data_IF_944071123576
#
_entry.id   IF_944071123576
#
_cell.length_a   1.000
_cell.length_b   1.000
_cell.length_c   1.000
_cell.angle_alpha   90.00
_cell.angle_beta   90.00
_cell.angle_gamma   90.00
#
_symmetry.space_group_name_H-M   'P 1'
#
loop_
_entity.id
_entity.type
_entity.pdbx_description
1 polymer ?
#
# COMPACT_ATOMS: atom_id res chain seq x y z
N UNK A 1 23.82 -6.13 -11.51
CA UNK A 1 22.58 -6.96 -11.37
C UNK A 1 21.73 -6.47 -12.02
N UNK A 2 21.35 -6.69 -12.96
CA UNK A 2 19.90 -5.94 -13.87
C UNK A 2 19.06 -6.96 -13.26
N UNK A 3 17.94 -6.40 -12.74
CA UNK A 3 16.68 -6.75 -11.98
C UNK A 3 15.63 -7.11 -13.31
N UNK A 4 15.94 -6.71 -14.38
CA UNK A 4 14.83 -6.48 -15.60
C UNK A 4 13.68 -6.05 -15.42
N UNK A 5 13.37 -5.19 -14.63
CA UNK A 5 11.80 -5.01 -14.31
C UNK A 5 11.25 -4.40 -15.10
N UNK A 6 10.24 -5.61 -16.03
CA UNK A 6 9.68 -4.88 -17.53
C UNK A 6 8.58 -3.70 -16.92
N UNK A 7 8.12 -3.92 -15.91
CA UNK A 7 7.00 -3.29 -15.21
C UNK A 7 7.06 -2.49 -13.47
N UNK A 8 6.49 -1.48 -13.52
CA UNK A 8 6.38 -1.17 -11.73
C UNK A 8 4.51 -0.91 -11.68
N UNK A 9 4.08 -2.05 -10.61
CA UNK A 9 3.05 -1.75 -10.23
C UNK A 9 2.26 -0.89 -8.95
N UNK A 10 1.50 0.24 -9.68
CA UNK A 10 1.33 0.83 -7.91
C UNK A 10 0.34 0.24 -7.49
N UNK A 11 0.37 -0.18 -5.98
CA UNK A 11 -0.59 -0.50 -5.17
C UNK A 11 -2.14 0.78 -5.19
N UNK A 12 -3.01 0.33 -5.39
CA UNK A 12 -4.39 0.51 -5.45
C UNK A 12 -4.84 1.96 -4.31
N UNK A 13 -4.19 1.85 -3.23
CA UNK A 13 -3.88 3.23 -2.88
C UNK A 13 -3.51 4.24 -2.47
N UNK A 14 -2.06 4.10 -3.18
CA UNK A 14 -1.20 5.02 -4.15
C UNK A 14 -2.12 5.41 -5.40
N UNK A 15 -2.75 4.71 -6.24
CA UNK A 15 -3.60 5.31 -7.18
C UNK A 15 -4.53 6.34 -6.85
N UNK A 16 -5.40 5.55 -5.93
CA UNK A 16 -6.75 6.50 -5.56
C UNK A 16 -6.43 7.49 -3.60
N UNK A 17 -5.28 7.22 -3.18
CA UNK A 17 -5.29 8.01 -2.13
C UNK A 17 -4.03 9.18 -1.75
N UNK A 18 -3.03 8.98 -2.82
CA UNK A 18 -2.32 9.42 -2.45
C UNK A 18 -1.88 10.74 -3.58
N UNK A 19 -1.62 11.55 -2.52
CA UNK A 19 -1.79 13.35 -3.17
C UNK A 19 -0.65 13.50 -4.19
N UNK A 20 0.25 12.72 -3.90
CA UNK A 20 2.21 12.69 -4.68
C UNK A 20 2.52 11.77 -5.97
N UNK A 21 1.09 11.17 -6.31
CA UNK A 21 1.20 10.14 -7.40
C UNK A 21 1.82 11.00 -8.58
N UNK A 22 1.52 11.97 -9.16
CA UNK A 22 1.80 12.29 -10.14
C UNK A 22 3.45 12.66 -10.15
N UNK A 23 4.13 13.45 -8.51
CA UNK A 23 5.33 13.15 -8.36
C UNK A 23 6.56 12.49 -8.76
N UNK A 24 5.85 11.01 -8.20
CA UNK A 24 5.80 9.77 -8.11
C UNK A 24 6.37 8.98 -9.35
N UNK A 25 5.80 9.58 -10.47
CA UNK A 25 5.57 9.20 -11.61
C UNK A 25 6.52 9.91 -12.54
N UNK A 26 6.30 11.34 -12.31
CA UNK A 26 7.30 12.12 -13.34
C UNK A 26 8.48 11.16 -12.82
N UNK A 27 9.25 11.52 -11.77
CA UNK A 27 10.84 11.73 -11.16
C UNK A 27 10.99 9.95 -11.67
N UNK A 28 10.27 8.57 -11.76
CA UNK A 28 10.32 7.32 -12.02
C UNK A 28 10.68 7.76 -13.41
N UNK A 29 10.04 8.26 -14.05
CA UNK A 29 10.21 8.58 -15.96
C UNK A 29 11.11 8.93 -16.52
N UNK A 30 11.41 10.00 -15.52
CA UNK A 30 12.37 10.73 -15.72
C UNK A 30 14.16 10.31 -15.57
N UNK A 31 14.14 9.12 -14.42
CA UNK A 31 15.11 7.92 -14.51
C UNK A 31 14.95 6.89 -15.30
N UNK A 32 13.57 6.29 -15.68
CA UNK A 32 13.72 5.28 -16.19
C UNK A 32 12.30 5.10 -17.66
N UNK A 33 12.70 6.13 -18.41
CA UNK A 33 12.03 6.42 -19.95
C UNK A 33 10.92 5.07 -20.23
N UNK A 34 11.77 3.70 -20.24
CA UNK A 34 11.23 2.61 -21.00
C UNK A 34 10.54 1.99 -20.13
N UNK A 35 10.45 2.16 -18.53
CA UNK A 35 9.89 1.49 -17.33
C UNK A 35 8.40 1.52 -17.50
N UNK A 36 7.83 0.45 -17.96
CA UNK A 36 6.09 0.60 -17.91
C UNK A 36 5.45 0.76 -16.59
N UNK A 37 4.97 2.16 -15.92
CA UNK A 37 4.08 2.04 -14.90
C UNK A 37 3.04 1.68 -14.89
N UNK A 38 2.32 0.34 -14.22
CA UNK A 38 1.07 0.21 -14.06
C UNK A 38 0.02 0.56 -12.94
N UNK A 39 -1.20 1.56 -13.19
CA UNK A 39 -1.51 1.72 -12.41
C UNK A 39 -2.97 0.34 -11.59
N UNK A 40 -2.96 0.28 -10.38
CA UNK A 40 -4.17 -0.77 -10.19
C UNK A 40 -4.97 -1.06 -11.01
N UNK A 41 -5.06 -2.83 -10.96
CA UNK A 41 -6.16 -3.11 -12.05
C UNK A 41 -7.60 -3.72 -11.24
N UNK A 42 -7.74 -2.73 -10.45
CA UNK A 42 -9.02 -3.25 -9.50
C UNK A 42 -9.92 -2.09 -9.82
N UNK A 43 -10.88 -2.21 -10.03
CA UNK A 43 -12.59 -1.80 -10.73
C UNK A 43 -12.42 -0.16 -9.22
N UNK A 44 -12.84 1.44 -9.71
CA UNK A 44 -12.91 2.25 -8.91
C UNK A 44 -13.76 1.60 -7.69
N UNK A 45 -14.39 1.43 -6.72
CA UNK A 45 -15.03 1.18 -5.81
C UNK A 45 -15.67 1.98 -4.71
N UNK A 46 -16.12 2.62 -3.75
CA UNK A 46 -16.63 3.15 -2.66
C UNK A 46 -15.17 3.96 -2.52
N UNK A 47 -14.17 4.95 -2.67
CA UNK A 47 -13.33 5.85 -2.54
C UNK A 47 -13.63 6.23 -0.59
N UNK A 48 -14.39 6.78 -0.79
CA UNK A 48 -14.35 7.22 0.77
C UNK A 48 -14.78 6.22 2.00
N UNK A 49 -15.26 4.91 1.93
CA UNK A 49 -15.18 3.55 2.10
C UNK A 49 -13.87 2.97 1.99
N UNK A 50 -13.01 3.03 1.33
CA UNK A 50 -11.62 2.55 1.22
C UNK A 50 -10.56 3.58 1.88
N UNK A 51 -10.84 4.45 1.69
CA UNK A 51 -10.40 5.90 2.60
C UNK A 51 -10.27 5.18 4.32
N UNK A 52 -11.70 5.26 4.56
CA UNK A 52 -11.72 5.25 5.90
C UNK A 52 -11.34 3.87 6.30
N UNK A 53 -11.50 2.64 5.48
CA UNK A 53 -10.62 1.15 5.92
C UNK A 53 -9.23 1.29 5.96
N UNK A 54 -8.69 2.24 5.06
CA UNK A 54 -7.24 2.46 5.12
C UNK A 54 -6.81 3.20 6.59
N UNK A 55 -7.44 4.02 6.79
CA UNK A 55 -7.20 4.54 7.88
C UNK A 55 -7.37 3.73 9.38
N UNK A 56 -8.32 3.65 9.23
CA UNK A 56 -8.76 2.15 10.62
C UNK A 56 -7.04 0.87 10.22
N UNK A 57 -6.86 0.48 9.55
CA UNK A 57 -5.43 -0.42 9.24
C UNK A 57 -4.18 0.23 9.73
N UNK A 58 -4.15 1.60 9.42
CA UNK A 58 -2.88 2.37 9.88
C UNK A 58 -2.77 3.11 11.36
N UNK A 59 -4.18 3.55 11.75
CA UNK A 59 -4.63 3.87 13.17
C UNK A 59 -5.62 3.72 13.42
N UNK A 60 -5.18 2.24 13.82
CA UNK A 60 -7.06 1.04 14.45
C UNK A 60 -7.50 2.33 15.62
N UNK A 61 -9.10 1.72 15.40
CA UNK A 61 -9.99 2.37 16.63
C UNK A 61 -10.94 1.24 17.08
N UNK A 62 -10.80 0.64 16.28
CA UNK A 62 -11.69 -0.40 16.52
C UNK A 62 -11.15 -2.07 17.23
N UNK A 63 -9.95 -2.24 16.38
CA UNK A 63 -9.35 -3.22 17.35
C UNK A 63 -7.80 -2.84 17.67
N UNK A 64 -7.49 -3.32 17.99
CA UNK A 64 -5.67 -3.01 19.06
C UNK A 64 -4.99 -3.89 18.16
N UNK A 65 -4.47 -3.57 17.27
CA UNK A 65 -3.40 -4.74 16.34
C UNK A 65 -2.60 -5.37 17.57
N UNK A 66 -2.12 -6.87 17.15
CA UNK A 66 -1.26 -7.41 17.02
C UNK A 66 0.29 -6.78 16.51
N UNK A 67 1.14 -6.62 17.28
CA UNK A 67 2.65 -5.77 16.66
C UNK A 67 3.75 -6.87 16.88
N UNK A 68 5.03 -6.89 16.49
CA UNK A 68 6.04 -7.28 17.17
C UNK A 68 6.85 -7.38 18.82
N UNK A 69 6.27 -5.90 19.17
CA UNK A 69 6.39 -5.81 20.36
C UNK A 69 5.70 -7.05 21.22
N UNK A 70 4.37 -7.36 20.90
CA UNK A 70 3.41 -8.11 21.66
C UNK A 70 4.18 -10.12 21.75
N UNK A 71 4.94 -9.88 20.54
CA UNK A 71 6.10 -11.07 20.56
C UNK A 71 6.81 -10.90 21.17
N UNK A 72 7.37 -10.37 21.44
CA UNK A 72 8.63 -9.80 22.39
C UNK A 72 8.18 -9.88 24.07
N UNK A 73 7.40 -9.56 24.36
CA UNK A 73 6.53 -9.52 25.60
C UNK A 73 6.07 -10.25 25.72
N UNK A 74 5.33 -11.18 24.88
CA UNK A 74 4.77 -12.65 25.18
C UNK A 74 2.98 -12.34 25.35
N UNK A 75 2.80 -11.40 24.77
CA UNK A 75 0.99 -10.92 24.52
C UNK A 75 0.54 -11.27 23.33
N UNK A 76 0.84 -11.91 22.61
CA UNK A 76 0.61 -11.88 21.32
C UNK A 76 -0.22 -13.62 21.08
N UNK A 77 -1.58 -12.74 21.12
CA UNK A 77 -2.43 -13.92 20.83
C UNK A 77 -2.54 -14.75 19.40
N UNK A 78 -2.24 -15.68 19.82
CA UNK A 78 -2.77 -16.72 18.26
C UNK A 78 -4.28 -17.17 17.56
N UNK A 79 -4.65 -17.32 17.00
CA UNK A 79 -6.02 -17.79 16.49
C UNK A 79 -6.11 -19.49 17.02
N UNK A 80 -7.28 -19.54 17.53
CA UNK A 80 -8.01 -21.08 17.77
C UNK A 80 -7.84 -21.47 16.91
N UNK A 81 -7.55 -22.67 17.07
CA UNK A 81 -7.15 -24.14 15.54
C UNK A 81 -8.45 -24.56 15.29
#
# INVERSE_FOLDING_TARGET
>A
MDYNIDALHFSYCMTVLCPFLGKYEKEIRNAYPDLKIVHGTHQPGDTEGFKKAVKEMLCPTVKIPQDMNDVIKRRFVLPED
#
